data_IF_362674571955
#
_entry.id   IF_362674571955
#
_cell.length_a   1.000
_cell.length_b   1.000
_cell.length_c   1.000
_cell.angle_alpha   90.00
_cell.angle_beta   90.00
_cell.angle_gamma   90.00
#
_symmetry.space_group_name_H-M   'P 1'
#
loop_
_entity.id
_entity.type
_entity.pdbx_description
1 polymer ?
#
# COMPACT_ATOMS: atom_id res chain seq x y z
N UNK A 1 8.52 1.03 9.19
CA UNK A 1 7.48 2.58 8.57
C UNK A 1 6.69 1.41 7.55
N UNK A 2 5.22 2.43 7.47
CA UNK A 2 4.33 2.19 6.39
C UNK A 2 5.08 2.38 5.07
N UNK A 3 4.58 2.46 3.84
CA UNK A 3 4.73 3.23 2.53
C UNK A 3 6.65 3.29 2.19
N UNK A 4 6.92 3.26 2.93
CA UNK A 4 8.23 2.95 2.18
C UNK A 4 8.84 2.64 0.95
N UNK A 5 8.13 1.27 0.28
CA UNK A 5 8.24 0.82 -1.23
C UNK A 5 7.43 2.06 -1.98
N UNK A 6 6.36 2.54 -1.28
CA UNK A 6 5.67 3.68 -2.12
C UNK A 6 6.44 4.73 -2.69
N UNK A 7 6.96 5.58 -1.36
CA UNK A 7 7.54 6.73 -1.11
C UNK A 7 9.53 6.43 -2.25
N UNK A 8 9.36 5.32 -2.31
CA UNK A 8 10.84 4.97 -2.82
C UNK A 8 10.47 4.94 -4.57
N UNK A 9 9.48 4.33 -4.94
CA UNK A 9 8.67 4.32 -6.11
C UNK A 9 8.37 5.62 -6.51
N UNK A 10 7.68 6.56 -5.62
CA UNK A 10 7.54 7.73 -5.89
C UNK A 10 8.79 8.40 -6.67
N UNK A 11 9.61 8.57 -5.93
CA UNK A 11 10.84 8.96 -6.11
C UNK A 11 11.54 8.68 -7.66
N UNK A 12 11.84 7.17 -7.77
CA UNK A 12 12.08 6.71 -8.64
C UNK A 12 11.44 7.08 -10.12
N UNK A 13 9.96 7.70 -10.13
CA UNK A 13 9.23 7.49 -10.89
C UNK A 13 9.90 9.37 -11.20
N UNK A 14 9.99 9.82 -10.53
CA UNK A 14 10.87 11.40 -10.60
C UNK A 14 12.30 11.33 -12.11
N UNK A 15 12.75 10.44 -11.70
CA UNK A 15 14.26 9.83 -11.90
C UNK A 15 13.95 9.32 -13.36
N UNK A 16 12.83 8.49 -13.83
CA UNK A 16 12.84 7.69 -14.82
C UNK A 16 11.38 7.34 -15.19
N UNK A 17 11.78 6.61 -16.67
CA UNK A 17 10.45 5.82 -16.69
C UNK A 17 9.72 4.20 -16.17
N UNK A 18 8.97 4.16 -15.25
CA UNK A 18 8.73 2.63 -15.08
C UNK A 18 7.63 2.02 -15.76
N UNK A 19 8.24 0.80 -16.33
CA UNK A 19 7.22 0.25 -17.19
C UNK A 19 6.66 -1.19 -16.58
N UNK A 20 5.87 -1.36 -16.85
CA UNK A 20 4.44 -2.68 -16.18
C UNK A 20 4.33 -3.64 -17.38
N UNK A 21 5.24 -4.95 -16.88
CA UNK A 21 5.39 -6.18 -17.58
C UNK A 21 3.57 -6.84 -17.87
N UNK A 22 3.24 -6.81 -19.00
CA UNK A 22 2.24 -7.63 -18.60
C UNK A 22 2.16 -9.11 -18.02
N UNK A 23 2.79 -9.64 -17.82
CA UNK A 23 3.10 -11.07 -17.12
C UNK A 23 2.76 -10.84 -15.13
N UNK A 24 2.06 -12.07 -15.11
CA UNK A 24 1.72 -12.13 -13.91
C UNK A 24 2.22 -12.48 -12.74
N UNK A 25 2.30 -11.44 -11.60
CA UNK A 25 3.12 -12.04 -10.85
C UNK A 25 2.77 -12.71 -10.03
N UNK A 26 2.74 -13.84 -9.60
CA UNK A 26 2.31 -15.07 -8.41
C UNK A 26 2.74 -14.60 -7.12
N UNK A 27 1.60 -14.47 -6.07
CA UNK A 27 2.23 -14.20 -4.60
C UNK A 27 1.62 -14.46 -3.93
N UNK A 28 1.63 -15.07 -2.68
CA UNK A 28 1.21 -16.14 -1.90
C UNK A 28 -0.39 -15.00 -1.16
N UNK A 29 -1.25 -15.86 -1.31
CA UNK A 29 -2.61 -14.92 -0.91
C UNK A 29 -3.17 -14.94 0.69
N UNK A 30 -2.13 -15.74 1.10
CA UNK A 30 -2.36 -16.03 2.61
C UNK A 30 -2.96 -14.60 3.48
N UNK A 31 -2.86 -13.55 3.70
CA UNK A 31 -2.78 -12.34 3.96
C UNK A 31 -4.13 -11.76 3.73
N UNK A 32 -4.17 -12.08 2.45
CA UNK A 32 -6.00 -11.70 1.77
C UNK A 32 -6.69 -12.90 2.48
N UNK A 33 -6.28 -14.00 2.68
CA UNK A 33 -7.63 -14.87 3.05
C UNK A 33 -7.69 -14.65 4.33
N UNK A 34 -6.80 -14.01 5.57
CA UNK A 34 -6.76 -13.89 6.96
C UNK A 34 -8.11 -12.68 7.25
N UNK A 35 -8.02 -11.81 5.91
CA UNK A 35 -8.46 -10.52 6.41
C UNK A 35 -9.31 -10.15 5.69
N UNK A 36 -9.55 -11.05 4.35
CA UNK A 36 -10.43 -10.64 3.31
C UNK A 36 -9.87 -9.98 2.03
N UNK A 37 -10.41 -10.28 0.92
CA UNK A 37 -9.84 -9.37 -0.37
C UNK A 37 -9.84 -8.25 0.00
N UNK A 38 -11.61 -7.81 -0.01
CA UNK A 38 -12.12 -6.54 -0.06
C UNK A 38 -11.56 -5.85 0.50
N UNK A 39 -12.34 -5.69 1.98
CA UNK A 39 -11.29 -5.46 3.09
C UNK A 39 -9.77 -4.98 2.91
N UNK A 40 -9.03 -5.56 2.54
CA UNK A 40 -7.72 -5.70 2.45
C UNK A 40 -7.56 -4.01 1.23
N UNK A 41 -8.14 -4.53 0.38
CA UNK A 41 -8.21 -3.44 -0.89
C UNK A 41 -8.27 -2.20 -0.41
N UNK A 42 -9.63 -2.15 0.39
CA UNK A 42 -10.20 -0.37 0.68
C UNK A 42 -9.09 -0.05 2.02
N UNK A 43 -8.61 -0.89 2.64
CA UNK A 43 -7.71 -0.44 3.87
C UNK A 43 -6.40 0.14 3.32
N UNK A 44 -6.18 -0.31 2.08
CA UNK A 44 -4.61 -0.12 1.57
C UNK A 44 -5.16 0.98 0.60
N UNK A 45 -6.16 1.02 -0.19
CA UNK A 45 -6.43 2.65 -0.88
C UNK A 45 -6.31 3.41 0.20
N UNK A 46 -7.23 3.76 1.27
CA UNK A 46 -7.62 4.28 2.55
C UNK A 46 -6.27 4.94 2.65
N UNK A 47 -4.94 4.53 3.23
CA UNK A 47 -3.61 4.63 3.58
C UNK A 47 -3.34 5.16 2.50
N UNK A 48 -3.23 4.98 0.64
CA UNK A 48 -2.56 5.33 -0.24
C UNK A 48 -3.29 7.15 -0.14
N UNK A 49 -4.48 6.92 0.12
CA UNK A 49 -5.67 8.39 -0.55
C UNK A 49 -4.93 9.05 0.88
N UNK A 50 -4.92 9.05 1.67
CA UNK A 50 -3.92 9.66 2.97
C UNK A 50 -2.73 10.25 2.67
N UNK A 51 -1.74 9.78 2.07
CA UNK A 51 -0.14 9.79 1.82
C UNK A 51 -0.53 10.83 0.80
N UNK A 52 -1.02 10.49 -0.45
CA UNK A 52 -0.93 11.57 -1.27
C UNK A 52 -2.03 12.76 -1.16
N UNK A 53 -2.89 13.07 -0.07
CA UNK A 53 -3.31 14.20 0.73
C UNK A 53 -2.26 14.74 1.92
N UNK A 54 -1.05 13.77 1.78
CA UNK A 54 0.18 14.67 2.54
C UNK A 54 -0.14 14.26 4.26
N UNK A 55 -0.38 13.29 4.33
CA UNK A 55 -0.89 12.74 6.12
C UNK A 55 0.40 12.06 6.20
N UNK A 56 0.55 12.33 7.51
CA UNK A 56 2.43 11.32 7.82
C UNK A 56 2.06 10.36 7.80
N UNK A 57 3.33 9.25 7.43
CA UNK A 57 3.39 7.76 7.92
C UNK A 57 2.95 7.04 9.00
N UNK A 58 3.50 8.10 9.91
CA UNK A 58 2.89 7.75 10.87
C UNK A 58 1.43 7.49 11.71
N UNK A 59 0.75 8.58 11.42
CA UNK A 59 -0.64 8.40 11.18
C UNK A 59 -0.87 7.69 10.16
N UNK A 60 -0.68 6.91 8.94
CA UNK A 60 -1.08 6.12 8.39
C UNK A 60 -1.20 4.76 9.00
N UNK A 61 0.50 4.82 9.89
CA UNK A 61 0.69 3.63 10.39
C UNK A 61 -0.49 3.17 11.43
N UNK A 62 -0.93 4.12 12.66
CA UNK A 62 -1.63 3.93 13.17
C UNK A 62 -3.07 3.34 13.18
N UNK A 63 -3.46 3.91 11.92
CA UNK A 63 -4.71 3.53 10.80
C UNK A 63 -4.55 2.48 10.53
N UNK A 64 -3.52 1.79 10.04
CA UNK A 64 -3.16 0.48 9.55
C UNK A 64 -3.73 -0.79 10.48
N UNK A 65 -2.55 0.02 11.48
CA UNK A 65 -2.24 -1.13 13.22
C UNK A 65 -4.22 -1.01 13.90
N UNK A 66 -4.33 -0.38 13.55
CA UNK A 66 -6.38 -0.18 13.91
C UNK A 66 -6.65 -0.90 12.66
N UNK A 67 -6.94 -0.74 11.94
CA UNK A 67 -7.80 -1.67 10.68
C UNK A 67 -7.48 -3.22 11.11
N UNK A 68 -6.34 -3.63 11.02
CA UNK A 68 -5.47 -4.88 10.57
C UNK A 68 -5.95 -5.96 12.50
N UNK A 69 -6.39 -5.32 13.46
CA UNK A 69 -6.75 -5.87 14.64
C UNK A 69 -8.20 -5.27 15.04
N UNK A 70 -9.06 -4.90 14.04
CA UNK A 70 -10.59 -4.79 14.52
C UNK A 70 -11.32 -6.43 13.41
#
# INVERSE_FOLDING_TARGET
AIMEDFVFVQHLKERGRIAILPEKATTSARRWQNIGTLRTTLINQLIVCGHVLGIPSTTLASWYQNSKFR
#
